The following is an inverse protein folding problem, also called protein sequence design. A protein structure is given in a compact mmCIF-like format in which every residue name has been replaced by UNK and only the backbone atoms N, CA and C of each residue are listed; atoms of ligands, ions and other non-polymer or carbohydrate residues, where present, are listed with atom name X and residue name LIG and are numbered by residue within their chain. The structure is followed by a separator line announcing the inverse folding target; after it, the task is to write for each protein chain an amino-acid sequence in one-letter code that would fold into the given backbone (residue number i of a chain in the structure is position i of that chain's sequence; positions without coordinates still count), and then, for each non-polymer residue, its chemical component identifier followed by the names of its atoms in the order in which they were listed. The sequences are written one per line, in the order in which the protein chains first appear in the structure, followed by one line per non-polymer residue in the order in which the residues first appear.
data_IF_353391851102
#
_entry.id   IF_353391851102
#
_cell.length_a   1.000
_cell.length_b   1.000
_cell.length_c   1.000
_cell.angle_alpha   90.00
_cell.angle_beta   90.00
_cell.angle_gamma   90.00
#
_symmetry.space_group_name_H-M   'P 1'
#
loop_
_entity.id
_entity.type
_entity.pdbx_description
1 polymer ?
#
# COMPACT_ATOMS: atom_id res chain seq x y z
N UNK A 1 -7.69 -12.22 -4.20
CA UNK A 1 -6.35 -11.36 -3.34
C UNK A 1 -5.67 -11.28 -3.47
N UNK A 2 -4.94 -9.98 -4.20
CA UNK A 2 -3.52 -9.45 -4.96
C UNK A 2 -2.01 -10.75 -4.06
N UNK A 3 -1.92 -10.99 -5.13
CA UNK A 3 -0.59 -11.98 -4.45
C UNK A 3 0.41 -11.01 -4.28
N UNK A 4 0.70 -9.69 -4.78
CA UNK A 4 1.71 -8.47 -4.09
C UNK A 4 1.00 -8.19 -2.72
N UNK A 5 -0.12 -8.42 -2.31
CA UNK A 5 -0.75 -7.06 -1.27
C UNK A 5 -0.11 -8.80 -0.11
N UNK A 6 -0.19 -10.10 -0.20
CA UNK A 6 -0.19 -11.32 0.63
C UNK A 6 1.43 -11.42 0.92
N UNK A 7 2.02 -11.06 -0.23
CA UNK A 7 3.43 -11.01 0.05
C UNK A 7 4.06 -10.00 1.13
N UNK A 8 3.59 -8.70 0.84
CA UNK A 8 3.65 -7.89 1.63
C UNK A 8 3.16 -8.01 3.18
N UNK A 9 2.31 -8.33 3.33
CA UNK A 9 1.99 -8.76 4.53
C UNK A 9 2.14 -9.76 5.29
N UNK A 10 3.11 -10.70 4.85
CA UNK A 10 3.93 -11.92 5.22
C UNK A 10 4.98 -10.99 5.91
N UNK A 11 5.73 -10.21 4.77
CA UNK A 11 7.20 -9.85 4.63
C UNK A 11 6.72 -8.93 6.44
N UNK A 12 5.88 -8.02 6.58
CA UNK A 12 6.05 -7.44 7.59
C UNK A 12 5.17 -7.98 9.06
N UNK A 13 4.95 -9.42 8.91
CA UNK A 13 5.04 -10.06 9.75
C UNK A 13 5.78 -10.51 11.05
N UNK A 14 7.06 -10.72 9.45
CA UNK A 14 8.07 -11.38 10.66
C UNK A 14 8.87 -10.49 10.37
N UNK A 15 8.46 -8.93 10.49
CA UNK A 15 9.63 -7.89 10.51
C UNK A 15 9.36 -7.52 12.28
N UNK A 16 10.58 -6.32 12.70
CA UNK A 16 10.38 -6.09 13.76
C UNK A 16 9.58 -4.53 14.26
N UNK A 17 8.74 -4.40 12.59
CA UNK A 17 7.49 -3.19 12.70
C UNK A 17 5.83 -3.54 12.62
N UNK A 18 5.93 -5.14 12.76
CA UNK A 18 4.56 -5.74 12.64
C UNK A 18 3.73 -4.93 13.90
N UNK A 19 3.98 -4.70 15.02
CA UNK A 19 3.23 -4.60 16.05
C UNK A 19 2.60 -2.72 15.55
N UNK A 20 3.73 -1.93 15.08
CA UNK A 20 3.56 -0.77 14.56
C UNK A 20 2.52 -0.20 13.23
N UNK A 21 2.27 -1.50 12.58
CA UNK A 21 1.84 -1.45 11.03
C UNK A 21 0.51 -1.92 10.83
N UNK A 22 -0.45 -1.25 10.35
CA UNK A 22 -1.85 -1.99 10.13
C UNK A 22 -1.97 -1.38 8.57
N UNK A 23 -1.98 -2.68 7.93
CA UNK A 23 -2.53 -2.89 6.35
C UNK A 23 -3.56 -3.04 5.90
N UNK A 24 -4.02 -2.50 5.10
CA UNK A 24 -5.59 -2.78 4.48
C UNK A 24 -5.04 -3.28 2.59
N UNK A 25 -5.97 -3.58 1.70
CA UNK A 25 -6.27 -4.02 0.52
C UNK A 25 -7.47 -3.45 0.24
N UNK A 26 -7.27 -2.91 -0.87
CA UNK A 26 -8.58 -2.36 -1.45
C UNK A 26 -8.59 -2.24 -3.22
N UNK A 27 -9.90 -3.44 -3.28
CA UNK A 27 -9.89 -3.62 -4.77
C UNK A 27 -10.68 -2.56 -5.63
N UNK A 28 -10.11 -1.73 -6.60
CA UNK A 28 -10.53 -0.16 -6.68
C UNK A 28 -11.81 -0.65 -7.70
N UNK A 29 -12.44 -1.99 -8.32
CA UNK A 29 -12.84 -2.60 -8.70
C UNK A 29 -14.45 -2.57 -8.37
N UNK A 30 -13.77 -3.36 -6.92
CA UNK A 30 -15.02 -3.79 -6.14
C UNK A 30 -15.61 -3.26 -4.78
N UNK A 31 -14.58 -2.92 -4.15
CA UNK A 31 -14.78 -1.66 -2.97
C UNK A 31 -14.91 0.01 -3.48
N UNK A 32 -15.32 0.53 -2.31
CA UNK A 32 -15.92 1.77 -2.17
C UNK A 32 -14.31 2.69 -1.79
N UNK A 33 -14.22 3.34 -2.42
CA UNK A 33 -13.01 4.43 -2.55
C UNK A 33 -13.36 5.81 -1.51
N UNK A 34 -14.05 5.88 -1.20
CA UNK A 34 -14.52 6.48 -0.05
C UNK A 34 -13.86 7.03 0.92
N UNK A 35 -13.14 8.00 1.16
CA UNK A 35 -11.75 8.45 2.37
C UNK A 35 -11.09 7.95 1.69
N UNK A 36 -10.26 7.56 0.32
CA UNK A 36 -9.41 7.50 -0.12
C UNK A 36 -8.92 8.67 -1.23
N UNK A 37 -9.06 9.61 -1.61
CA UNK A 37 -9.81 10.52 -3.01
C UNK A 37 -8.13 10.79 -3.64
N UNK A 38 -7.30 10.84 -2.60
CA UNK A 38 -5.79 10.25 -3.21
C UNK A 38 -5.43 9.27 -3.77
N UNK A 39 -5.92 7.94 -3.53
CA UNK A 39 -5.91 7.23 -4.67
C UNK A 39 -6.75 7.40 -5.68
N UNK A 40 -7.91 7.58 -5.74
CA UNK A 40 -8.93 8.25 -7.09
C UNK A 40 -8.60 8.63 -7.89
N UNK A 41 -7.63 9.71 -7.18
CA UNK A 41 -7.10 11.11 -7.98
C UNK A 41 -5.87 11.01 -8.95
N UNK A 42 -5.01 9.35 -8.23
CA UNK A 42 -3.98 8.97 -9.12
C UNK A 42 -4.75 7.86 -10.28
N UNK A 43 -5.53 7.12 -9.87
CA UNK A 43 -6.18 5.91 -10.77
C UNK A 43 -6.46 7.24 -11.97
N UNK A 44 -7.12 8.29 -12.17
CA UNK A 44 -7.72 9.26 -12.68
C UNK A 44 -6.58 9.96 -13.86
N UNK A 45 -5.52 10.09 -13.24
CA UNK A 45 -4.45 10.06 -14.02
C UNK A 45 -3.35 9.31 -14.58
N UNK A 46 -4.03 7.88 -14.88
CA UNK A 46 -3.05 6.92 -15.04
C UNK A 46 -2.09 5.99 -14.51
N UNK A 47 -1.92 6.60 -13.29
CA UNK A 47 -0.95 5.75 -12.49
C UNK A 47 -1.46 4.25 -12.64
N UNK A 48 0.02 3.11 -12.76
CA UNK A 48 -0.26 1.56 -12.59
C UNK A 48 -1.00 1.81 -11.21
N UNK A 49 -1.20 0.29 -11.09
CA UNK A 49 -1.52 -0.60 -9.86
C UNK A 49 -0.86 -1.38 -9.99
N UNK A 50 -0.32 -1.62 -8.64
CA UNK A 50 -1.07 -1.33 -7.23
C UNK A 50 -0.57 0.15 -6.99
N UNK A 51 -1.48 0.75 -6.73
CA UNK A 51 -1.16 2.35 -5.84
C UNK A 51 -0.49 1.81 -4.55
N UNK A 52 -0.05 2.36 -3.51
CA UNK A 52 0.65 2.25 -2.50
C UNK A 52 0.70 3.17 -1.27
N UNK A 53 0.02 3.74 -0.34
CA UNK A 53 -0.36 4.81 0.20
C UNK A 53 0.00 3.98 1.57
N UNK A 54 0.91 5.10 2.34
CA UNK A 54 1.48 5.24 3.66
C UNK A 54 0.99 6.34 4.42
N UNK A 55 0.14 5.67 5.22
CA UNK A 55 -0.65 6.92 6.09
C UNK A 55 -1.50 8.12 5.49
N UNK A 56 -2.18 7.48 4.25
CA UNK A 56 -3.08 8.05 3.51
C UNK A 56 -2.57 8.87 2.75
N UNK A 57 -0.96 8.98 2.73
CA UNK A 57 -0.66 9.58 1.45
C UNK A 57 0.49 8.80 0.44
N UNK A 58 0.07 8.89 -0.87
CA UNK A 58 0.81 7.95 -1.72
C UNK A 58 2.32 8.04 -1.72
N UNK A 59 2.80 7.11 -1.99
CA UNK A 59 3.88 6.40 -2.01
C UNK A 59 4.94 5.69 -3.11
N UNK A 60 4.33 5.14 -3.59
CA UNK A 60 4.36 4.16 -4.61
C UNK A 60 2.99 3.57 -5.69
N UNK A 61 3.92 3.45 -6.18
CA UNK A 61 2.89 2.80 -7.97
C UNK A 61 3.84 2.20 -8.78
N UNK A 62 2.64 0.74 -9.47
CA UNK A 62 3.63 -0.63 -9.73
C UNK A 62 4.28 -0.59 -8.86
N UNK A 63 4.06 -2.39 -9.11
CA UNK A 63 4.90 -3.74 -8.38
C UNK A 63 6.53 -3.28 -7.57
N UNK A 64 7.07 -2.70 -6.65
CA UNK A 64 7.91 -2.61 -6.02
C UNK A 64 8.67 -3.43 -5.12
N UNK A 65 9.55 -3.94 -4.53
CA UNK A 65 10.24 -4.75 -3.55
C UNK A 65 9.53 -4.29 -2.19
N UNK A 66 9.21 -5.52 -1.26
CA UNK A 66 8.98 -5.33 -0.05
C UNK A 66 9.95 -5.07 1.02
N UNK A 67 11.37 -4.52 0.61
CA UNK A 67 12.21 -3.71 1.11
C UNK A 67 12.12 -2.05 1.31
N UNK A 68 11.73 -1.95 0.15
CA UNK A 68 11.18 -0.01 -0.14
C UNK A 68 10.03 -0.01 0.43
N UNK A 69 8.64 -1.04 0.47
CA UNK A 69 8.33 -0.76 1.42
C UNK A 69 8.27 -0.33 2.89
N UNK A 70 8.87 -1.35 3.53
CA UNK A 70 9.78 -1.30 4.99
C UNK A 70 10.28 0.00 4.94
N UNK A 71 11.38 0.26 4.24
CA UNK A 71 12.24 1.24 4.57
C UNK A 71 11.45 2.64 4.30
N UNK A 72 10.40 2.65 3.66
CA UNK A 72 9.77 4.26 3.82
C UNK A 72 8.48 4.08 4.66
N UNK A 73 8.29 3.05 5.11
CA UNK A 73 7.54 2.90 6.56
C UNK A 73 8.66 3.22 7.65
N UNK A 74 9.43 2.75 7.67
CA UNK A 74 10.36 3.24 9.34
C UNK A 74 10.82 4.32 9.23
N UNK A 75 10.83 5.41 8.03
CA UNK A 75 10.98 6.93 8.13
C UNK A 75 9.58 7.24 8.53
N UNK A 76 8.66 6.61 9.19
CA UNK A 76 7.72 7.49 9.82
C UNK A 76 7.41 6.86 11.36
N UNK A 77 8.16 6.29 11.03
CA UNK A 77 7.70 5.61 12.84
C UNK A 77 8.74 6.12 13.99
#
# INVERSE_FOLDING_TARGET
MGEMYDDFVRFIEYSDINEKVETEFIDVIEDSLEGHEEALKLLEKGYGLPLTLINGKPRFYGGISNEMFYDAIKKQI
#
